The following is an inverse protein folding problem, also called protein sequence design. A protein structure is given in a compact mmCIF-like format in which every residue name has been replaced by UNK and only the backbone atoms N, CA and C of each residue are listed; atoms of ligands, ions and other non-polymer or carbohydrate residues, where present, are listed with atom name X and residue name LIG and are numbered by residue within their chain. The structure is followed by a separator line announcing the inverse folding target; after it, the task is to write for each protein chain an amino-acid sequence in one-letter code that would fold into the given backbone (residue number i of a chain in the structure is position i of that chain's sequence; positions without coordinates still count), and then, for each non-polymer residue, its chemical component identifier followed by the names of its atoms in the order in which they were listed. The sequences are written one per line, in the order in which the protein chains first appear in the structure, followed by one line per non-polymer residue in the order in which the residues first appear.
data_IF_148474211160
#
_entry.id   IF_148474211160
#
_cell.length_a   1.000
_cell.length_b   1.000
_cell.length_c   1.000
_cell.angle_alpha   90.00
_cell.angle_beta   90.00
_cell.angle_gamma   90.00
#
_symmetry.space_group_name_H-M   'P 1'
#
loop_
_entity.id
_entity.type
_entity.pdbx_description
1 polymer ?
#
# COMPACT_ATOMS: atom_id res chain seq x y z
N UNK A 1 -5.79 -25.47 9.07
CA UNK A 1 -4.14 -25.17 8.77
C UNK A 1 -3.71 -25.72 7.78
N UNK A 2 -3.91 -27.05 7.18
CA UNK A 2 -3.79 -27.62 5.90
C UNK A 2 -4.14 -27.45 4.47
N UNK A 3 -5.19 -26.93 4.58
CA UNK A 3 -5.76 -26.56 3.13
C UNK A 3 -5.51 -25.43 3.08
N UNK A 4 -5.11 -24.05 4.41
CA UNK A 4 -4.39 -22.75 3.65
C UNK A 4 -2.87 -22.80 3.52
N UNK A 5 -2.18 -24.11 4.10
CA UNK A 5 -0.47 -24.17 3.50
C UNK A 5 -1.03 -24.99 2.11
N UNK A 6 -2.14 -25.80 1.57
CA UNK A 6 -1.91 -26.32 0.02
C UNK A 6 -2.39 -25.17 -0.59
N UNK A 7 -2.70 -24.24 -0.33
CA UNK A 7 -3.40 -23.09 -1.10
C UNK A 7 -2.44 -22.25 -1.16
N UNK A 8 -1.38 -22.09 -0.45
CA UNK A 8 -0.64 -21.22 -0.16
C UNK A 8 0.62 -21.72 -1.43
N UNK A 9 0.63 -22.92 -1.10
CA UNK A 9 1.83 -23.59 -1.98
C UNK A 9 1.56 -23.66 -3.42
N UNK A 10 0.09 -24.18 -3.86
CA UNK A 10 -0.10 -23.48 -4.89
C UNK A 10 -0.15 -22.22 -5.35
N UNK A 11 -0.35 -21.58 -4.83
CA UNK A 11 -0.45 -19.55 -5.34
C UNK A 11 0.91 -19.49 -5.34
N UNK A 12 2.09 -19.74 -4.65
CA UNK A 12 2.98 -19.56 -4.70
C UNK A 12 3.87 -20.32 -6.02
N UNK A 13 3.63 -21.63 -6.65
CA UNK A 13 3.58 -22.18 -7.59
C UNK A 13 3.32 -21.70 -8.78
N UNK A 14 2.25 -21.10 -8.71
CA UNK A 14 1.50 -20.12 -10.31
C UNK A 14 2.46 -19.19 -10.29
N UNK A 15 2.76 -18.30 -8.84
CA UNK A 15 3.56 -17.14 -8.91
C UNK A 15 5.08 -17.03 -9.38
N UNK A 16 5.69 -18.39 -8.56
CA UNK A 16 7.22 -18.82 -9.17
C UNK A 16 7.02 -19.05 -10.92
N UNK A 17 6.18 -19.95 -11.11
CA UNK A 17 5.88 -19.25 -12.90
C UNK A 17 5.72 -18.57 -13.73
N UNK A 18 5.72 -16.96 -12.95
CA UNK A 18 5.42 -15.94 -13.53
C UNK A 18 6.42 -15.04 -12.62
N UNK A 19 8.20 -15.63 -12.98
CA UNK A 19 8.79 -14.74 -12.24
C UNK A 19 9.14 -13.17 -13.05
N UNK A 20 8.47 -12.07 -12.59
CA UNK A 20 8.47 -11.30 -13.16
C UNK A 20 9.72 -10.33 -12.05
N UNK A 21 10.86 -11.08 -12.66
CA UNK A 21 12.09 -10.19 -12.26
C UNK A 21 12.35 -8.90 -12.71
N UNK A 22 12.17 -7.88 -11.06
CA UNK A 22 12.21 -6.32 -11.13
C UNK A 22 13.49 -6.18 -11.67
N UNK A 23 14.61 -5.44 -12.55
CA UNK A 23 15.79 -5.27 -12.76
C UNK A 23 15.91 -3.93 -12.98
N UNK A 24 16.18 -3.03 -11.19
CA UNK A 24 15.92 -1.89 -10.49
C UNK A 24 16.77 -1.05 -11.65
N UNK A 25 17.77 -1.51 -12.67
CA UNK A 25 18.68 -0.55 -13.93
C UNK A 25 18.31 -0.85 -15.36
N UNK A 26 17.30 -1.47 -15.54
CA UNK A 26 16.66 -0.96 -16.57
C UNK A 26 15.65 -1.14 -16.79
N UNK A 27 14.66 -1.20 -16.00
CA UNK A 27 12.79 -0.62 -16.02
C UNK A 27 12.35 -1.68 -17.12
N UNK A 28 13.21 -3.26 -17.63
CA UNK A 28 12.88 -3.72 -18.39
C UNK A 28 12.17 -5.16 -17.99
N UNK A 29 10.76 -5.87 -17.33
CA UNK A 29 10.21 -6.72 -16.89
C UNK A 29 10.64 -7.92 -18.24
N UNK A 30 11.29 -8.94 -17.20
CA UNK A 30 12.37 -10.52 -17.95
C UNK A 30 11.49 -11.53 -17.67
N UNK A 31 10.38 -12.08 -18.35
CA UNK A 31 9.29 -13.34 -17.59
C UNK A 31 10.58 -14.48 -17.88
N UNK A 32 11.14 -15.15 -17.21
CA UNK A 32 11.57 -16.02 -17.50
C UNK A 32 11.03 -17.51 -16.95
N UNK A 33 10.74 -18.06 -18.16
CA UNK A 33 9.69 -19.86 -17.63
C UNK A 33 10.96 -20.52 -17.94
N UNK A 34 10.84 -21.37 -16.27
CA UNK A 34 11.98 -22.38 -16.55
C UNK A 34 10.61 -23.71 -16.47
N UNK A 35 9.45 -23.83 -16.83
CA UNK A 35 9.01 -24.55 -17.16
C UNK A 35 7.67 -23.93 -18.20
N UNK A 36 8.19 -23.99 -19.46
CA UNK A 36 7.37 -23.21 -20.56
C UNK A 36 5.83 -24.14 -21.16
N UNK A 37 5.68 -25.46 -20.76
CA UNK A 37 4.37 -26.45 -20.94
C UNK A 37 3.27 -26.07 -20.28
N UNK A 38 3.11 -24.97 -19.55
CA UNK A 38 1.24 -25.04 -19.15
C UNK A 38 1.04 -23.66 -19.75
N UNK A 39 2.00 -22.58 -19.99
CA UNK A 39 1.55 -21.22 -20.22
C UNK A 39 2.45 -20.82 -21.84
N UNK A 40 1.36 -21.10 -22.67
CA UNK A 40 1.40 -20.76 -24.30
C UNK A 40 0.94 -19.17 -24.97
N UNK A 41 0.79 -18.62 -23.81
CA UNK A 41 0.29 -16.93 -23.64
C UNK A 41 1.46 -15.95 -24.00
N UNK A 42 1.45 -15.01 -25.42
CA UNK A 42 2.13 -14.30 -25.86
C UNK A 42 1.85 -13.10 -24.58
N UNK A 43 1.01 -12.74 -24.23
CA UNK A 43 1.05 -11.57 -23.80
C UNK A 43 0.77 -11.51 -22.45
N UNK A 44 1.26 -10.71 -21.71
CA UNK A 44 1.28 -10.24 -20.18
C UNK A 44 -0.04 -10.02 -19.53
N UNK A 45 -1.20 -9.49 -20.18
CA UNK A 45 -2.41 -9.87 -19.93
C UNK A 45 -3.10 -10.92 -19.95
N UNK A 46 -2.60 -12.06 -20.66
CA UNK A 46 -3.27 -13.38 -20.53
C UNK A 46 -2.75 -14.40 -19.55
N UNK A 47 -1.28 -14.16 -19.36
CA UNK A 47 -0.62 -15.06 -18.69
C UNK A 47 -1.29 -14.27 -17.16
N UNK A 48 -1.28 -13.31 -16.74
CA UNK A 48 -1.74 -12.83 -15.52
C UNK A 48 -3.03 -12.89 -15.27
N UNK A 49 -4.13 -13.35 -16.41
CA UNK A 49 -5.66 -13.80 -16.25
C UNK A 49 -5.64 -15.16 -15.68
N UNK A 50 -4.76 -15.92 -16.57
CA UNK A 50 -4.37 -17.46 -16.10
C UNK A 50 -4.07 -17.65 -14.71
N UNK A 51 -3.26 -17.04 -14.66
CA UNK A 51 -2.67 -17.21 -12.79
C UNK A 51 -3.74 -16.98 -11.79
N UNK A 52 -4.55 -15.79 -12.27
CA UNK A 52 -5.53 -15.50 -10.91
C UNK A 52 -7.13 -16.31 -11.50
N UNK A 53 -7.11 -16.27 -12.61
CA UNK A 53 -8.36 -17.83 -12.51
C UNK A 53 -7.70 -18.70 -12.01
N UNK A 54 -6.54 -19.26 -12.32
CA UNK A 54 -6.27 -20.87 -11.14
C UNK A 54 -6.11 -20.54 -9.81
N UNK A 55 -5.65 -19.26 -9.20
CA UNK A 55 -5.93 -18.99 -8.26
C UNK A 55 -7.20 -18.73 -7.58
N UNK A 56 -7.98 -18.30 -8.15
CA UNK A 56 -9.47 -17.94 -7.85
C UNK A 56 -10.34 -19.28 -7.83
N UNK A 57 -9.96 -19.99 -8.52
CA UNK A 57 -10.75 -21.73 -8.73
C UNK A 57 -10.56 -22.37 -7.31
N UNK A 58 -8.83 -22.31 -7.00
CA UNK A 58 -8.40 -22.88 -6.16
C UNK A 58 -8.80 -22.48 -4.59
N UNK A 59 -9.34 -21.00 -4.64
CA UNK A 59 -9.83 -20.46 -3.61
C UNK A 59 -11.32 -20.92 -3.48
N UNK A 60 -12.02 -20.77 -4.51
CA UNK A 60 -13.04 -21.46 -4.19
C UNK A 60 -13.45 -22.74 -4.04
N UNK A 61 -12.44 -23.50 -4.21
CA UNK A 61 -12.39 -25.25 -4.20
C UNK A 61 -12.13 -25.46 -2.62
N UNK A 62 -11.44 -25.02 -1.82
CA UNK A 62 -10.87 -24.41 -0.74
C UNK A 62 -11.55 -23.93 0.59
N UNK A 63 -12.83 -22.95 -0.19
CA UNK A 63 -13.10 -21.72 0.90
C UNK A 63 -12.27 -20.79 1.52
N UNK A 64 -11.05 -20.00 0.79
CA UNK A 64 -10.37 -19.66 1.28
C UNK A 64 -10.44 -18.76 0.40
N UNK A 65 -10.74 -17.54 0.77
CA UNK A 65 -10.63 -15.94 -0.37
C UNK A 65 -9.12 -15.50 -0.46
N UNK A 66 -8.95 -15.26 -1.30
CA UNK A 66 -7.68 -14.44 -1.71
C UNK A 66 -7.72 -12.85 -1.65
N UNK A 67 -6.61 -12.32 -1.02
CA UNK A 67 -6.52 -10.72 -1.11
C UNK A 67 -5.00 -10.56 -1.77
N UNK A 68 -4.90 -9.61 -2.70
CA UNK A 68 -3.65 -9.00 -2.69
C UNK A 68 -3.43 -7.68 -2.26
N UNK A 69 -2.56 -7.70 -1.50
CA UNK A 69 -1.81 -6.11 -1.04
C UNK A 69 -0.67 -5.37 -2.05
N UNK A 70 -1.40 -4.34 -2.18
CA UNK A 70 -0.56 -4.17 -3.69
C UNK A 70 -0.45 -2.06 -3.07
N UNK A 71 1.00 -1.86 -2.48
CA UNK A 71 1.17 -0.66 -2.00
C UNK A 71 2.42 0.13 -3.32
N UNK A 72 1.89 1.34 -3.22
CA UNK A 72 2.87 2.44 -4.13
C UNK A 72 2.11 2.20 -6.06
N UNK A 73 0.85 1.32 -5.80
CA UNK A 73 0.51 0.75 -7.14
C UNK A 73 0.51 2.10 -8.61
N UNK A 74 0.72 3.63 -8.22
CA UNK A 74 0.57 4.79 -9.66
C UNK A 74 2.22 4.53 -9.84
N UNK A 75 3.49 3.45 -9.01
CA UNK A 75 4.17 2.97 -9.75
C UNK A 75 4.12 1.89 -11.05
N UNK A 76 2.86 1.42 -11.51
CA UNK A 76 2.48 0.40 -12.66
C UNK A 76 2.89 1.17 -13.64
N UNK A 77 3.12 0.18 -14.79
CA UNK A 77 3.12 1.15 -16.12
C UNK A 77 1.67 0.49 -16.89
N UNK A 78 0.88 1.37 -17.46
CA UNK A 78 -0.22 1.46 -18.28
C UNK A 78 -0.50 0.09 -18.60
N UNK A 79 0.28 -0.72 -19.20
CA UNK A 79 -0.10 -2.25 -19.70
C UNK A 79 -0.44 -2.91 -18.75
N UNK A 80 0.52 -2.72 -17.31
CA UNK A 80 0.34 -3.72 -16.22
C UNK A 80 -0.53 -3.88 -15.62
N UNK A 81 -0.80 -2.80 -15.06
CA UNK A 81 -1.97 -2.22 -14.35
C UNK A 81 -3.48 -2.35 -15.19
N UNK A 82 -3.41 -2.28 -16.57
CA UNK A 82 -4.73 -2.90 -17.59
C UNK A 82 -4.61 -4.47 -17.75
N UNK A 83 -3.35 -4.66 -17.56
CA UNK A 83 -3.40 -6.66 -17.36
C UNK A 83 -4.10 -7.07 -16.05
N UNK A 84 -3.72 -6.38 -14.79
CA UNK A 84 -4.18 -6.87 -13.65
C UNK A 84 -5.57 -6.77 -13.84
N UNK A 85 -5.81 -5.14 -13.84
CA UNK A 85 -7.55 -4.89 -14.33
C UNK A 85 -8.20 -5.86 -15.01
N UNK A 86 -7.87 -6.59 -15.93
CA UNK A 86 -8.57 -7.35 -17.01
C UNK A 86 -8.43 -8.75 -15.74
N UNK A 87 -7.77 -9.24 -15.59
CA UNK A 87 -7.17 -10.13 -14.94
C UNK A 87 -8.24 -10.45 -13.56
N UNK A 88 -8.54 -9.57 -12.68
CA UNK A 88 -9.38 -9.14 -11.77
C UNK A 88 -10.74 -9.27 -12.10
N UNK A 89 -11.13 -8.36 -13.04
CA UNK A 89 -12.74 -8.60 -13.81
C UNK A 89 -12.75 -9.39 -14.25
N UNK A 90 -11.85 -10.91 -14.77
CA UNK A 90 -12.39 -12.16 -15.37
C UNK A 90 -12.43 -12.87 -14.11
N UNK A 91 -11.94 -12.59 -13.06
CA UNK A 91 -12.29 -13.56 -11.58
C UNK A 91 -13.58 -13.12 -11.37
N UNK A 92 -13.76 -11.82 -10.98
CA UNK A 92 -14.87 -11.39 -10.76
C UNK A 92 -16.27 -12.07 -11.43
N UNK A 93 -16.09 -12.00 -12.83
CA UNK A 93 -17.21 -11.98 -13.77
C UNK A 93 -17.29 -14.22 -13.59
N UNK A 94 -16.48 -14.52 -12.80
CA UNK A 94 -16.52 -16.31 -12.82
C UNK A 94 -17.12 -16.80 -11.06
N UNK A 95 -17.08 -15.34 -10.40
CA UNK A 95 -17.61 -15.38 -8.94
C UNK A 95 -16.58 -15.87 -8.00
N UNK A 96 -15.26 -16.05 -8.56
CA UNK A 96 -14.12 -16.58 -7.98
C UNK A 96 -13.78 -15.30 -6.30
N UNK A 97 -13.58 -15.71 -5.14
CA UNK A 97 -13.50 -14.94 -4.35
C UNK A 97 -11.92 -14.83 -3.84
N UNK A 98 -11.59 -13.31 -5.12
CA UNK A 98 -10.35 -12.91 -5.16
C UNK A 98 -10.33 -11.48 -5.06
N UNK A 99 -9.72 -10.72 -4.42
CA UNK A 99 -9.57 -9.23 -4.42
C UNK A 99 -8.21 -8.66 -4.33
N UNK A 100 -8.17 -7.49 -4.33
CA UNK A 100 -6.84 -6.47 -4.35
C UNK A 100 -7.63 -5.59 -3.56
N UNK A 101 -6.41 -5.17 -2.90
CA UNK A 101 -6.16 -3.75 -2.01
C UNK A 101 -5.12 -2.70 -2.18
N UNK A 102 -5.40 -1.83 -3.28
CA UNK A 102 -3.82 -0.84 -3.97
C UNK A 102 -3.78 0.01 -2.82
N UNK A 103 -2.67 0.80 -2.63
CA UNK A 103 -2.12 1.87 -2.33
C UNK A 103 -1.46 2.95 -2.70
N UNK A 104 -1.67 3.89 -2.80
CA UNK A 104 -1.45 4.65 -3.63
C UNK A 104 -1.69 6.10 -3.76
N UNK A 105 -0.56 7.19 -4.55
CA UNK A 105 -0.74 8.56 -4.38
C UNK A 105 -2.43 9.09 -5.13
N UNK A 106 -3.30 10.01 -5.34
CA UNK A 106 -3.92 10.23 -6.10
C UNK A 106 -4.09 10.18 -7.11
N UNK A 107 -2.84 10.35 -8.48
CA UNK A 107 -2.86 10.28 -9.33
C UNK A 107 -3.18 9.05 -10.38
N UNK A 108 -3.35 8.08 -9.11
CA UNK A 108 -3.99 6.66 -9.50
C UNK A 108 -5.46 6.90 -9.72
N UNK A 109 -6.34 7.91 -9.82
CA UNK A 109 -7.82 7.73 -9.99
C UNK A 109 -7.71 8.22 -11.29
N UNK A 110 -6.70 8.99 -12.33
CA UNK A 110 -6.61 9.36 -13.71
C UNK A 110 -6.39 8.08 -13.99
N UNK A 111 -5.08 7.40 -14.15
CA UNK A 111 -4.64 6.09 -14.36
C UNK A 111 -5.65 4.63 -14.39
N UNK A 112 -6.41 4.86 -13.34
CA UNK A 112 -7.60 3.64 -13.61
C UNK A 112 -8.32 3.99 -14.24
N UNK A 113 -9.25 5.72 -14.48
CA UNK A 113 -10.48 5.85 -15.52
C UNK A 113 -10.03 6.24 -16.71
N UNK A 114 -8.70 6.31 -17.09
CA UNK A 114 -8.35 6.33 -18.65
C UNK A 114 -8.21 4.70 -19.09
N UNK A 115 -7.99 3.60 -17.90
CA UNK A 115 -7.73 2.32 -18.78
C UNK A 115 -8.77 2.01 -19.12
N UNK A 116 -10.02 1.56 -18.76
CA UNK A 116 -11.17 1.19 -18.99
C UNK A 116 -12.57 1.40 -18.21
N UNK A 117 -13.77 1.97 -19.15
CA UNK A 117 -14.87 2.32 -18.51
C UNK A 117 -15.50 1.31 -17.38
N UNK A 118 -15.10 0.17 -17.41
CA UNK A 118 -15.64 -0.45 -16.10
C UNK A 118 -14.75 -0.38 -14.84
N UNK A 119 -13.64 -0.08 -15.47
CA UNK A 119 -12.91 0.06 -13.43
C UNK A 119 -13.20 1.31 -12.45
N UNK A 120 -14.61 1.90 -12.90
CA UNK A 120 -15.42 2.52 -11.83
C UNK A 120 -15.88 1.40 -10.80
N UNK A 121 -16.53 0.40 -11.51
CA UNK A 121 -17.27 -1.07 -11.30
C UNK A 121 -16.62 -1.53 -10.25
N UNK A 122 -15.44 -1.89 -10.70
CA UNK A 122 -14.41 -2.41 -9.94
C UNK A 122 -13.83 -2.34 -8.80
N UNK A 123 -13.51 -0.94 -8.69
CA UNK A 123 -12.87 -0.50 -7.21
C UNK A 123 -13.52 0.47 -6.50
N UNK A 124 -13.63 0.12 -5.13
CA UNK A 124 -13.76 1.10 -4.19
C UNK A 124 -13.16 2.24 -4.18
N UNK A 125 -13.08 3.44 -3.76
CA UNK A 125 -12.05 4.51 -3.71
C UNK A 125 -12.12 4.62 -2.29
N UNK A 126 -11.20 4.61 -1.71
CA UNK A 126 -11.15 5.60 -0.15
C UNK A 126 -9.81 6.36 -0.04
N UNK A 127 -10.05 8.02 0.06
CA UNK A 127 -8.92 8.88 0.02
C UNK A 127 -8.80 8.65 1.50
N UNK A 128 -7.24 8.53 2.13
CA UNK A 128 -7.12 8.71 3.35
C UNK A 128 -6.10 9.78 3.13
N UNK A 129 -6.69 11.23 4.01
CA UNK A 129 -6.13 12.63 4.81
C UNK A 129 -5.48 12.29 5.48
N UNK A 130 -4.68 13.94 6.20
CA UNK A 130 -4.56 14.40 7.07
C UNK A 130 -5.09 13.80 8.48
N UNK A 131 -4.37 13.33 9.41
CA UNK A 131 -4.39 13.50 10.57
C UNK A 131 -5.64 14.70 11.26
N UNK A 132 -7.07 15.00 11.71
CA UNK A 132 -7.72 15.54 12.61
C UNK A 132 -6.93 15.92 14.01
N UNK A 133 -7.24 17.02 14.98
CA UNK A 133 -6.49 17.63 15.90
C UNK A 133 -6.52 16.19 17.02
N UNK A 134 -7.54 15.62 17.10
CA UNK A 134 -7.70 14.42 18.14
C UNK A 134 -6.72 13.25 17.52
N UNK A 135 -6.80 13.10 16.90
CA UNK A 135 -6.11 11.37 15.65
C UNK A 135 -4.45 12.23 16.09
N UNK A 136 -4.09 13.28 15.96
CA UNK A 136 -2.74 14.03 15.80
C UNK A 136 -2.22 13.85 17.59
N UNK A 137 -3.10 13.55 18.58
CA UNK A 137 -3.13 14.07 19.97
C UNK A 137 -2.82 12.59 20.22
N UNK A 138 -3.20 11.56 19.68
CA UNK A 138 -3.22 10.52 19.97
C UNK A 138 -2.01 9.29 19.11
N UNK A 139 -1.67 10.11 18.15
CA UNK A 139 -0.48 9.29 17.02
C UNK A 139 0.84 10.16 18.01
N UNK A 140 0.65 11.43 18.54
CA UNK A 140 1.69 11.72 19.18
C UNK A 140 2.37 11.16 20.92
N UNK A 141 0.92 11.32 22.01
CA UNK A 141 0.75 10.67 22.93
C UNK A 141 0.87 9.25 22.82
N UNK A 142 0.40 8.37 22.44
CA UNK A 142 0.47 6.48 22.40
C UNK A 142 1.54 5.88 22.22
N UNK A 143 2.45 6.58 21.37
CA UNK A 143 4.21 5.96 20.96
C UNK A 143 4.68 6.82 22.38
N UNK A 144 4.35 7.97 22.93
CA UNK A 144 5.55 8.30 23.99
C UNK A 144 5.55 7.62 25.06
N UNK A 145 4.20 7.53 25.34
CA UNK A 145 3.97 6.20 26.62
C UNK A 145 4.97 5.55 26.84
N UNK A 146 5.53 4.50 26.03
CA UNK A 146 6.22 3.64 25.89
C UNK A 146 7.83 4.00 25.96
N UNK A 147 8.18 5.41 25.67
CA UNK A 147 9.41 6.03 26.18
C UNK A 147 9.09 6.78 27.42
N UNK A 148 8.34 6.97 28.05
CA UNK A 148 7.97 7.57 29.50
C UNK A 148 8.16 8.80 29.20
N UNK A 149 7.37 9.39 27.56
CA UNK A 149 7.61 10.84 27.33
C UNK A 149 5.95 11.16 27.69
N UNK A 150 5.92 12.45 27.88
CA UNK A 150 4.85 13.21 27.89
C UNK A 150 4.84 14.35 27.65
N UNK A 151 3.02 14.88 27.06
CA UNK A 151 3.51 16.36 26.13
C UNK A 151 2.27 17.07 26.85
N UNK A 152 2.49 18.34 26.80
CA UNK A 152 1.68 19.54 27.13
C UNK A 152 0.59 19.67 25.85
N UNK A 153 -0.78 20.22 26.15
CA UNK A 153 -1.90 20.39 25.59
C UNK A 153 -1.28 21.23 24.46
N UNK A 154 -0.64 22.54 24.81
CA UNK A 154 -0.15 23.49 23.86
C UNK A 154 1.33 22.95 23.30
N UNK A 155 1.55 22.13 23.66
CA UNK A 155 2.55 21.13 22.56
C UNK A 155 2.09 20.56 21.91
N UNK A 156 1.02 19.53 22.06
CA UNK A 156 0.49 19.36 20.75
C UNK A 156 -0.36 20.12 19.65
N UNK A 157 -1.25 21.00 20.43
CA UNK A 157 -1.58 21.80 19.22
C UNK A 157 -0.76 22.69 18.62
N UNK A 158 0.54 22.85 19.00
CA UNK A 158 1.57 23.25 18.01
C UNK A 158 1.75 22.34 17.28
N UNK A 159 2.25 21.11 17.94
CA UNK A 159 2.89 20.45 16.38
C UNK A 159 1.53 19.63 15.59
N UNK A 160 0.51 19.86 15.92
CA UNK A 160 -0.90 20.27 15.01
C UNK A 160 -0.54 21.22 13.73
N UNK A 161 -0.57 22.31 14.48
CA UNK A 161 -0.89 23.34 13.53
C UNK A 161 0.77 23.42 12.77
N UNK A 162 1.18 23.64 12.95
CA UNK A 162 2.44 23.06 12.06
C UNK A 162 2.70 22.05 10.97
N UNK A 163 2.20 20.54 11.21
CA UNK A 163 2.37 19.55 10.47
C UNK A 163 0.95 19.71 9.26
N UNK A 164 -0.15 20.08 10.26
CA UNK A 164 -1.55 20.37 9.54
C UNK A 164 -2.21 18.86 9.94
N UNK A 165 -1.45 17.95 10.74
CA UNK A 165 -1.87 16.76 10.71
C UNK A 165 -1.53 15.49 9.78
N UNK A 166 -0.34 16.05 9.09
CA UNK A 166 0.16 14.83 7.92
C UNK A 166 1.31 13.56 8.75
N UNK A 167 1.04 12.80 8.60
CA UNK A 167 1.42 11.56 9.58
C UNK A 167 3.51 11.83 9.64
N UNK A 168 3.85 11.83 8.24
CA UNK A 168 4.89 12.04 7.92
C UNK A 168 6.02 13.24 8.99
N UNK A 169 5.42 14.43 8.80
CA UNK A 169 5.36 15.13 9.23
C UNK A 169 5.79 15.33 10.82
N UNK A 170 4.34 14.62 11.54
CA UNK A 170 4.22 14.50 12.87
C UNK A 170 5.24 13.69 13.11
N UNK A 171 5.75 12.78 12.88
CA UNK A 171 6.54 11.82 13.20
C UNK A 171 7.87 12.18 13.16
N UNK A 172 8.56 13.38 12.12
CA UNK A 172 9.63 13.47 11.58
C UNK A 172 9.58 14.85 13.03
N UNK A 173 8.79 15.49 13.29
CA UNK A 173 8.93 16.43 13.86
C UNK A 173 9.31 16.41 15.44
N UNK A 174 8.33 15.44 15.98
CA UNK A 174 8.65 14.51 16.90
C UNK A 174 9.80 13.85 17.74
N UNK A 175 10.46 13.39 16.66
CA UNK A 175 11.60 12.78 16.60
C UNK A 175 12.77 13.58 16.93
N UNK A 176 12.27 15.08 15.81
CA UNK A 176 13.86 15.80 15.95
C UNK A 176 13.49 16.85 17.62
N UNK A 177 12.21 16.86 18.36
CA UNK A 177 11.67 17.56 19.60
C UNK A 177 12.29 16.50 20.37
N UNK A 178 11.94 15.23 20.36
CA UNK A 178 12.81 14.32 21.56
C UNK A 178 14.44 14.23 21.76
N UNK A 179 14.63 14.67 20.20
CA UNK A 179 16.53 14.10 20.69
C UNK A 179 17.08 15.31 21.37
N UNK A 180 16.25 17.01 20.89
CA UNK A 180 16.83 17.76 21.10
C UNK A 180 16.71 18.34 22.87
N UNK A 181 15.59 17.47 23.06
CA UNK A 181 15.21 18.04 24.71
C UNK A 181 15.56 16.88 25.56
N UNK A 182 15.63 15.50 25.53
CA UNK A 182 15.97 14.82 26.25
C UNK A 182 15.34 15.01 27.39
N UNK A 183 13.97 14.90 27.80
CA UNK A 183 12.98 15.65 29.15
C UNK A 183 11.60 14.30 28.84
N UNK A 184 11.62 14.08 30.26
CA UNK A 184 9.97 13.64 30.01
C UNK A 184 9.00 14.27 30.18
N UNK A 185 9.39 15.53 30.31
CA UNK A 185 7.85 16.59 29.52
C UNK A 185 8.22 17.52 28.60
N UNK A 186 7.52 17.59 27.72
CA UNK A 186 7.66 18.47 26.17
C UNK A 186 6.75 19.07 26.15
N UNK A 187 7.12 20.42 26.57
CA UNK A 187 6.25 21.65 26.49
C UNK A 187 6.73 22.59 25.24
N UNK A 188 5.53 23.53 24.85
CA UNK A 188 5.84 24.08 23.56
C UNK A 188 6.89 24.81 23.18
N UNK A 189 7.44 25.46 24.56
CA UNK A 189 9.01 25.68 24.29
C UNK A 189 9.68 24.71 23.24
N UNK A 190 9.54 23.64 23.75
CA UNK A 190 10.57 22.47 23.14
C UNK A 190 10.34 21.96 21.67
N UNK A 191 8.75 22.36 21.22
CA UNK A 191 8.97 22.34 20.13
C UNK A 191 9.08 23.43 19.01
N UNK A 192 9.17 24.70 19.78
CA UNK A 192 9.30 26.02 18.69
C UNK A 192 10.52 25.85 18.39
N UNK A 193 11.45 25.33 19.57
CA UNK A 193 12.85 25.50 20.04
C UNK A 193 13.24 23.96 18.73
N UNK A 194 12.91 23.42 18.29
CA UNK A 194 13.14 22.21 17.83
C UNK A 194 12.74 22.22 16.28
N UNK A 195 12.24 23.64 15.73
CA UNK A 195 11.57 23.97 14.60
C UNK A 195 12.98 24.06 13.66
N UNK A 196 13.30 24.05 12.32
CA UNK A 196 14.57 24.20 11.47
C UNK A 196 14.10 25.48 11.02
N UNK A 197 14.38 26.46 11.21
CA UNK A 197 14.42 27.83 10.69
C UNK A 197 13.98 28.11 8.94
N UNK A 198 14.25 26.82 8.16
CA UNK A 198 14.66 26.99 6.93
C UNK A 198 13.95 26.10 6.29
N UNK A 199 12.97 24.75 6.90
CA UNK A 199 12.10 23.75 6.06
C UNK A 199 10.76 23.38 6.88
N UNK A 200 10.21 24.02 6.90
CA UNK A 200 8.52 23.48 7.31
C UNK A 200 7.53 24.65 6.70
N UNK A 201 8.08 24.61 5.43
CA UNK A 201 6.78 25.57 4.32
C UNK A 201 6.18 24.37 3.71
N UNK A 202 4.84 23.93 3.94
CA UNK A 202 4.32 22.97 2.92
C UNK A 202 3.77 24.40 1.71
#
# INVERSE_FOLDING_TARGET
KEKVKNLLSKALDALKTLVISFDVKNTTFTVSSQERELYTSTSLTQSLTDVFVYMGQTALETDTPICFFIDEIQYMKEEELGSLIAALHRTNQLGYPVMIIGAGLPKIYKMLSDEKTYTERLFRYKEIGSLNQEQTKKAVVEPAIGFGVSYTEDAIDKIYNITKGYPFFIQMLCSIVYEKTNKELIEIQNVDCSIPQSRIVA
#
